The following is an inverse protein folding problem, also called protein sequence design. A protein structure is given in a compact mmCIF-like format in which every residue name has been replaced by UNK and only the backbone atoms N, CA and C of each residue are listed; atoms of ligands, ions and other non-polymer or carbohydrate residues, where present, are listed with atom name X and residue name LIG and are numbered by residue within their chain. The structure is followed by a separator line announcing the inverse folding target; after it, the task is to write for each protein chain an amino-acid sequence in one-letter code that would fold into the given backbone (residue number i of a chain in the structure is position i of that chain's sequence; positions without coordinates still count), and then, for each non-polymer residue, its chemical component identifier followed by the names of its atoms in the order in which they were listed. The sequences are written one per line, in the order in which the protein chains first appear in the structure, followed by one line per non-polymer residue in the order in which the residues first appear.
data_IF_853206536521
#
_entry.id   IF_853206536521
#
_cell.length_a   1.000
_cell.length_b   1.000
_cell.length_c   1.000
_cell.angle_alpha   90.00
_cell.angle_beta   90.00
_cell.angle_gamma   90.00
#
_symmetry.space_group_name_H-M   'P 1'
#
loop_
_entity.id
_entity.type
_entity.pdbx_description
1 polymer ?
#
# COMPACT_ATOMS: atom_id res chain seq x y z
N UNK A 1 -5.81 -4.24 3.11
CA UNK A 1 -5.22 -5.70 2.47
C UNK A 1 -6.12 -5.81 1.42
N UNK A 2 -5.34 -6.20 0.31
CA UNK A 2 -6.44 -6.94 -0.47
C UNK A 2 -6.23 -8.35 -0.50
N UNK A 3 -7.63 -8.77 -0.75
CA UNK A 3 -8.41 -10.37 -0.60
C UNK A 3 -7.21 -11.24 -1.06
N UNK A 4 -7.38 -12.89 -0.49
CA UNK A 4 -5.94 -13.35 -1.04
C UNK A 4 -6.12 -13.48 -2.53
N UNK A 5 -6.59 -13.14 -3.54
CA UNK A 5 -6.52 -13.66 -5.19
C UNK A 5 -5.99 -12.49 -5.51
N UNK A 6 -6.49 -10.81 -5.27
CA UNK A 6 -5.56 -9.94 -5.59
C UNK A 6 -4.90 -9.99 -5.09
N UNK A 7 -4.13 -10.10 -4.34
CA UNK A 7 -2.97 -10.55 -3.40
C UNK A 7 -1.60 -11.41 -4.16
N UNK A 8 -2.54 -12.18 -4.80
CA UNK A 8 -1.44 -13.44 -4.98
C UNK A 8 -0.83 -12.90 -6.72
N UNK A 9 -2.22 -12.49 -7.52
CA UNK A 9 -1.82 -11.31 -8.30
C UNK A 9 -0.32 -11.02 -8.29
N UNK A 10 -0.92 -9.50 -7.64
CA UNK A 10 0.38 -8.91 -7.27
C UNK A 10 0.95 -8.99 -6.76
N UNK A 11 1.04 -9.97 -5.57
CA UNK A 11 2.30 -10.59 -5.39
C UNK A 11 3.70 -11.59 -6.50
N UNK A 12 2.88 -12.24 -7.56
CA UNK A 12 3.88 -12.40 -8.32
C UNK A 12 4.22 -11.59 -9.19
N UNK A 13 4.37 -10.46 -9.52
CA UNK A 13 4.50 -9.51 -10.19
C UNK A 13 5.53 -8.77 -9.46
N UNK A 14 5.35 -8.73 -8.16
CA UNK A 14 6.37 -8.60 -6.85
C UNK A 14 7.89 -9.38 -7.19
N UNK A 15 7.63 -10.43 -6.90
CA UNK A 15 8.53 -11.08 -6.84
C UNK A 15 9.04 -11.46 -8.17
N UNK A 16 8.56 -11.29 -9.81
CA UNK A 16 8.87 -11.63 -10.53
C UNK A 16 9.81 -10.67 -11.09
N UNK A 17 9.68 -9.21 -10.38
CA UNK A 17 10.51 -8.29 -10.57
C UNK A 17 11.77 -8.32 -9.53
N UNK A 18 11.50 -8.64 -8.19
CA UNK A 18 12.57 -8.90 -7.44
C UNK A 18 13.51 -9.97 -7.92
N UNK A 19 13.10 -10.75 -8.63
CA UNK A 19 13.76 -11.73 -9.41
C UNK A 19 14.75 -11.34 -10.33
N UNK A 20 14.05 -10.57 -10.94
CA UNK A 20 14.66 -10.12 -12.70
C UNK A 20 15.64 -8.27 -12.11
N UNK A 21 15.25 -7.83 -11.17
CA UNK A 21 15.89 -6.56 -10.96
C UNK A 21 16.32 -6.73 -10.12
N UNK A 22 16.41 -7.12 -9.02
CA UNK A 22 17.00 -7.60 -7.55
C UNK A 22 16.11 -7.01 -6.37
N UNK A 23 16.48 -6.56 -5.17
CA UNK A 23 15.47 -5.57 -4.25
C UNK A 23 15.12 -6.39 -3.51
N UNK A 24 13.66 -6.49 -2.93
CA UNK A 24 13.26 -7.20 -1.96
C UNK A 24 11.50 -7.26 -1.96
N UNK A 25 11.17 -8.84 -1.86
CA UNK A 25 9.41 -8.92 -2.27
C UNK A 25 9.37 -8.49 -0.55
N UNK A 26 7.50 -8.00 -0.95
CA UNK A 26 6.70 -7.36 0.39
C UNK A 26 5.50 -7.62 0.14
N UNK A 27 4.53 -7.36 0.81
CA UNK A 27 2.94 -7.82 0.81
C UNK A 27 2.44 -6.61 0.12
N UNK A 28 1.18 -7.13 -0.96
CA UNK A 28 0.99 -6.20 -1.53
C UNK A 28 0.24 -4.90 -1.06
N UNK A 29 0.04 -3.91 -0.55
CA UNK A 29 -0.98 -3.31 -0.09
C UNK A 29 -1.07 -1.64 -0.43
N UNK A 30 -2.39 -1.18 -0.14
CA UNK A 30 -2.50 0.19 -0.60
C UNK A 30 -2.69 1.16 0.86
N UNK A 31 -1.55 1.72 1.10
CA UNK A 31 -1.02 2.51 2.44
C UNK A 31 -2.21 3.82 2.18
N UNK A 32 -3.31 3.62 3.41
CA UNK A 32 -4.02 4.45 4.01
C UNK A 32 -3.26 6.04 4.17
N UNK A 33 -2.34 5.73 5.09
CA UNK A 33 -1.58 6.52 5.84
C UNK A 33 -0.20 5.75 5.98
N UNK A 34 1.17 7.06 5.71
CA UNK A 34 2.13 6.56 6.23
C UNK A 34 2.97 7.46 6.63
N UNK A 35 4.16 6.94 7.12
CA UNK A 35 5.19 8.17 7.43
C UNK A 35 5.21 9.16 8.90
N UNK A 36 4.45 8.27 9.92
CA UNK A 36 4.46 8.98 11.05
C UNK A 36 4.95 8.23 11.74
N UNK A 37 5.99 9.25 13.49
CA UNK A 37 6.25 8.58 14.30
C UNK A 37 4.76 8.91 15.30
N UNK A 38 4.80 8.11 16.59
CA UNK A 38 3.84 7.94 17.61
C UNK A 38 4.47 7.25 18.66
N UNK A 39 4.17 8.08 19.80
CA UNK A 39 4.23 7.04 21.30
C UNK A 39 2.81 6.97 21.82
N UNK A 40 1.87 6.81 21.26
CA UNK A 40 0.73 6.55 21.65
C UNK A 40 0.76 5.16 21.92
N UNK A 41 0.55 4.49 22.41
CA UNK A 41 0.34 3.31 22.77
C UNK A 41 -1.35 2.66 22.73
N UNK A 42 -2.08 3.66 22.28
CA UNK A 42 -3.22 3.43 22.09
C UNK A 42 -3.47 3.07 20.21
N UNK A 43 -2.50 3.30 19.81
CA UNK A 43 -2.74 3.53 18.75
C UNK A 43 -3.36 2.47 17.68
N UNK A 44 -2.76 1.04 18.29
CA UNK A 44 -3.51 0.05 17.97
C UNK A 44 -4.87 -0.46 18.40
N UNK A 45 -5.53 0.48 19.27
CA UNK A 45 -6.69 0.11 19.16
C UNK A 45 -7.57 1.14 18.71
N UNK A 46 -6.93 2.45 17.88
CA UNK A 46 -7.43 3.56 17.28
C UNK A 46 -7.79 2.72 15.97
N UNK A 47 -6.57 1.74 15.43
CA UNK A 47 -6.75 0.71 14.17
C UNK A 47 -8.07 -0.12 14.54
N UNK A 48 -8.17 -0.62 15.29
CA UNK A 48 -9.37 -1.36 15.61
C UNK A 48 -10.39 -0.88 15.19
N UNK A 49 -10.77 0.39 16.30
CA UNK A 49 -11.79 1.22 16.07
C UNK A 49 -12.46 1.96 14.66
N UNK A 50 -10.98 2.06 13.45
CA UNK A 50 -11.20 2.32 12.21
C UNK A 50 -11.80 1.33 11.31
N UNK A 51 -11.21 0.08 11.60
CA UNK A 51 -11.58 -0.90 10.96
C UNK A 51 -13.40 -1.29 11.12
N UNK A 52 -14.22 -0.49 12.32
CA UNK A 52 -15.45 -0.99 12.29
C UNK A 52 -15.59 0.14 11.79
N UNK A 53 -15.55 0.88 11.58
CA UNK A 53 -16.36 2.00 10.54
C UNK A 53 -16.12 1.95 8.95
N UNK A 54 -15.15 0.96 8.53
CA UNK A 54 -15.00 1.04 7.24
C UNK A 54 -15.28 -0.56 6.89
N UNK A 55 -16.07 -0.30 5.67
CA UNK A 55 -16.60 -1.45 4.68
C UNK A 55 -15.70 -2.13 3.65
N UNK A 56 -15.68 -3.70 3.85
CA UNK A 56 -14.88 -4.40 3.11
C UNK A 56 -15.29 -3.51 1.34
N UNK A 57 -14.20 -3.11 0.25
CA UNK A 57 -14.45 -2.35 -0.88
C UNK A 57 -13.81 -2.97 -1.94
N UNK A 58 -14.47 -2.50 -2.89
CA UNK A 58 -13.56 -2.81 -4.23
C UNK A 58 -12.69 -1.89 -4.91
N UNK A 59 -11.80 -1.84 -5.08
CA UNK A 59 -11.18 -0.78 -6.30
C UNK A 59 -10.84 -1.21 -7.15
N UNK A 60 -10.18 -0.73 -8.41
CA UNK A 60 -9.59 -0.75 -9.44
C UNK A 60 -8.32 -0.35 -9.98
N UNK A 61 -7.28 -1.06 -10.01
CA UNK A 61 -5.84 -0.62 -10.74
C UNK A 61 -6.32 0.29 -12.30
N UNK A 62 -5.60 1.20 -12.47
CA UNK A 62 -5.50 1.88 -13.25
C UNK A 62 -4.18 1.63 -14.05
N UNK A 63 -3.12 2.87 -14.06
CA UNK A 63 -1.99 2.47 -14.97
C UNK A 63 -0.97 1.88 -13.93
N UNK A 64 0.12 1.88 -14.05
CA UNK A 64 1.51 1.69 -14.04
C UNK A 64 2.50 2.26 -13.92
N UNK A 65 3.22 3.33 -12.95
CA UNK A 65 3.81 4.55 -13.18
C UNK A 65 5.00 4.28 -12.25
N UNK A 66 6.07 4.95 -12.25
CA UNK A 66 7.49 5.97 -11.37
C UNK A 66 6.91 6.64 -10.86
N UNK A 67 7.75 7.04 -9.77
CA UNK A 67 8.28 8.48 -9.24
C UNK A 67 9.93 8.53 -8.78
N UNK A 68 10.27 9.08 -7.74
CA UNK A 68 11.88 9.12 -7.81
C UNK A 68 12.14 8.90 -6.12
N UNK A 69 11.06 8.38 -5.64
CA UNK A 69 10.88 7.90 -4.45
C UNK A 69 11.04 6.44 -4.02
N UNK A 70 11.91 5.85 -3.04
CA UNK A 70 12.41 4.22 -2.75
C UNK A 70 11.27 3.39 -2.70
N UNK A 71 10.37 3.65 -1.70
CA UNK A 71 8.86 2.98 -1.90
C UNK A 71 8.13 3.32 -2.87
N UNK A 72 7.81 4.61 -3.92
CA UNK A 72 7.17 4.25 -4.85
C UNK A 72 7.93 4.63 -6.39
N UNK A 73 8.81 3.56 -6.13
CA UNK A 73 10.33 2.93 -7.45
C UNK A 73 9.34 2.90 -8.78
N UNK A 74 8.12 1.65 -8.53
CA UNK A 74 7.38 1.54 -9.80
C UNK A 74 6.10 0.51 -9.14
N UNK A 75 4.70 1.47 -9.15
CA UNK A 75 3.53 1.08 -8.94
C UNK A 75 2.32 1.05 -9.83
N UNK A 76 1.46 0.53 -9.29
CA UNK A 76 -0.14 0.28 -9.97
C UNK A 76 -0.56 1.85 -8.80
N UNK A 77 -1.26 2.64 -10.13
CA UNK A 77 -2.68 3.70 -9.80
C UNK A 77 -3.72 2.54 -8.80
N UNK A 78 -4.25 3.40 -8.22
CA UNK A 78 -5.64 2.53 -8.09
C UNK A 78 -6.83 3.91 -8.31
N UNK A 79 -7.30 3.52 -9.06
CA UNK A 79 -9.24 4.21 -9.42
C UNK A 79 -9.41 5.47 -8.03
N UNK A 80 -9.37 6.81 -7.97
CA UNK A 80 -9.79 7.63 -6.66
C UNK A 80 -11.47 7.03 -6.82
N UNK A 81 -12.12 7.09 -5.94
CA UNK A 81 -13.44 6.40 -5.53
C UNK A 81 -13.96 7.08 -3.99
N UNK A 82 -14.97 7.28 -3.78
CA UNK A 82 -15.09 7.72 -2.74
C UNK A 82 -14.83 7.15 -1.57
N UNK A 83 -15.34 5.54 -1.95
CA UNK A 83 -14.83 4.77 -0.72
C UNK A 83 -13.17 4.67 -0.37
N UNK A 84 -12.20 4.66 -1.43
CA UNK A 84 -10.50 4.96 -1.46
C UNK A 84 -10.50 6.19 -0.43
N UNK A 85 -11.13 7.69 -0.72
CA UNK A 85 -11.08 8.51 -0.47
C UNK A 85 -11.49 8.80 0.94
N UNK A 86 -12.41 8.19 1.19
CA UNK A 86 -12.86 8.30 2.54
C UNK A 86 -12.34 7.22 3.55
N UNK A 87 -11.35 6.03 3.40
CA UNK A 87 -11.01 5.37 3.85
C UNK A 87 -9.77 6.03 4.47
N UNK A 88 -9.13 6.63 3.20
CA UNK A 88 -7.55 7.72 3.86
C UNK A 88 -8.33 8.55 4.87
N UNK A 89 -9.66 9.41 4.69
CA UNK A 89 -9.86 10.84 5.20
C UNK A 89 -9.92 10.52 7.09
N UNK A 90 -10.91 9.07 7.41
CA UNK A 90 -11.03 8.36 8.07
C UNK A 90 -9.82 8.09 8.93
N UNK A 91 -8.96 7.62 8.18
CA UNK A 91 -7.37 6.95 8.68
C UNK A 91 -7.04 8.11 9.31
N UNK A 92 -6.84 9.52 8.72
CA UNK A 92 -6.18 10.46 9.07
C UNK A 92 -6.87 10.92 10.34
N UNK A 93 -8.10 10.91 10.45
CA UNK A 93 -9.18 11.80 11.67
C UNK A 93 -8.83 10.66 12.72
N UNK A 94 -8.81 9.23 12.68
CA UNK A 94 -8.09 8.57 13.24
C UNK A 94 -7.12 8.80 14.28
N UNK A 95 -6.04 8.87 13.55
CA UNK A 95 -4.79 9.19 14.04
C UNK A 95 -4.30 10.64 14.23
N UNK A 96 -5.17 11.21 14.26
CA UNK A 96 -5.34 13.07 14.50
C UNK A 96 -4.64 14.01 13.90
N UNK A 97 -4.05 13.59 11.90
CA UNK A 97 -2.77 13.77 11.39
C UNK A 97 -3.93 15.19 11.00
N UNK A 98 -3.07 16.40 10.76
CA UNK A 98 -3.72 17.46 10.05
C UNK A 98 -2.74 18.39 8.63
N UNK A 99 -2.21 17.31 8.43
CA UNK A 99 -1.32 18.33 7.74
C UNK A 99 -2.04 17.57 5.81
N UNK A 100 -1.46 18.83 4.93
CA UNK A 100 -1.95 18.76 3.30
C UNK A 100 -1.29 17.89 2.55
N UNK A 101 -0.86 16.70 2.90
CA UNK A 101 -0.24 16.01 1.85
C UNK A 101 -1.42 15.39 0.91
N UNK A 102 -1.39 15.60 -0.37
CA UNK A 102 -2.20 14.75 -1.53
C UNK A 102 -2.30 13.59 -1.64
N UNK A 103 -3.12 12.54 -0.99
CA UNK A 103 -3.15 11.42 -1.31
C UNK A 103 -3.75 10.88 -2.82
N UNK A 104 -2.27 9.73 -3.18
CA UNK A 104 -2.50 9.34 -4.69
C UNK A 104 -2.66 7.63 -3.97
N UNK A 105 -3.95 6.83 -4.13
CA UNK A 105 -3.82 5.92 -4.04
C UNK A 105 -3.09 4.56 -4.29
N UNK A 106 -2.10 4.15 -4.48
CA UNK A 106 -1.35 3.27 -5.07
C UNK A 106 -1.17 2.01 -4.24
N UNK A 107 -0.42 1.20 -5.11
CA UNK A 107 0.02 -0.56 -4.72
C UNK A 107 1.73 -0.48 -5.28
N UNK A 108 2.57 -0.19 -4.72
CA UNK A 108 3.85 -0.64 -5.07
C UNK A 108 4.70 -2.09 -5.85
N UNK A 109 5.04 -1.62 -6.59
CA UNK A 109 5.19 -3.11 -7.39
C UNK A 109 6.95 -3.22 -7.24
N UNK A 110 7.52 -2.54 -7.23
CA UNK A 110 9.24 -2.15 -6.48
C UNK A 110 9.58 -1.26 -6.07
N UNK A 111 10.77 -1.65 -4.85
CA UNK A 111 10.99 -0.39 -3.86
C UNK A 111 12.27 -0.45 -4.41
N UNK A 112 13.12 0.59 -4.73
CA UNK A 112 14.35 0.65 -4.83
C UNK A 112 14.77 2.32 -5.45
N UNK A 113 16.21 2.46 -5.59
CA UNK A 113 17.24 3.59 -6.36
C UNK A 113 17.45 3.34 -7.89
N UNK A 114 16.28 2.58 -8.19
CA UNK A 114 16.82 2.51 -9.83
C UNK A 114 16.65 3.44 -10.85
N UNK A 115 17.37 4.16 -11.59
CA UNK A 115 17.54 4.99 -13.09
C UNK A 115 16.19 5.13 -13.16
N UNK A 116 15.67 5.84 -14.19
CA UNK A 116 14.61 6.40 -15.11
C UNK A 116 14.34 5.09 -16.35
N UNK A 117 15.80 4.74 -16.89
CA UNK A 117 15.89 3.59 -18.00
C UNK A 117 14.93 2.42 -17.60
N UNK A 118 15.78 1.84 -16.26
CA UNK A 118 15.15 0.75 -15.62
C UNK A 118 13.54 0.39 -15.43
N UNK A 119 13.48 1.84 -14.54
CA UNK A 119 12.03 1.58 -14.34
C UNK A 119 10.88 2.08 -15.36
N UNK A 120 11.26 2.69 -16.20
CA UNK A 120 10.97 2.57 -17.79
C UNK A 120 10.22 1.42 -18.47
N UNK A 121 11.68 0.32 -18.44
CA UNK A 121 11.90 -0.93 -18.62
C UNK A 121 11.08 -2.13 -18.21
N UNK A 122 10.75 -1.66 -16.44
CA UNK A 122 10.18 -2.60 -15.47
C UNK A 122 8.56 -2.09 -16.32
N UNK A 123 8.03 -0.51 -16.28
CA UNK A 123 6.81 -0.58 -16.63
C UNK A 123 6.22 -1.22 -18.09
N UNK A 124 7.19 -1.24 -18.99
CA UNK A 124 7.21 -1.66 -20.28
C UNK A 124 6.67 -3.23 -20.21
N UNK A 125 7.09 -3.93 -19.27
CA UNK A 125 7.33 -5.63 -19.24
C UNK A 125 6.00 -5.33 -18.11
N UNK A 126 5.42 -4.68 -17.23
CA UNK A 126 4.53 -5.00 -16.69
C UNK A 126 2.86 -5.44 -17.74
N UNK A 127 2.62 -6.56 -17.50
CA UNK A 127 0.95 -6.63 -18.71
C UNK A 127 0.14 -6.86 -17.09
N UNK A 128 -0.53 -5.80 -16.83
CA UNK A 128 -1.45 -5.35 -15.61
C UNK A 128 -2.11 -4.50 -16.18
N UNK A 129 -3.56 -5.74 -17.08
CA UNK A 129 -4.90 -5.05 -17.36
C UNK A 129 -5.45 -4.12 -15.68
N UNK A 130 -6.38 -3.43 -16.31
CA UNK A 130 -7.22 -3.48 -15.24
C UNK A 130 -7.71 -4.37 -14.41
N UNK A 131 -7.78 -4.29 -13.16
CA UNK A 131 -7.94 -5.55 -12.16
C UNK A 131 -8.71 -5.13 -11.09
N UNK A 132 -9.42 -5.33 -10.69
CA UNK A 132 -10.37 -5.32 -9.26
C UNK A 132 -10.26 -5.81 -8.23
N UNK A 133 -9.81 -5.02 -7.55
CA UNK A 133 -8.96 -5.57 -5.55
C UNK A 133 -10.18 -5.20 -4.64
N UNK A 134 -10.19 -6.59 -3.93
CA UNK A 134 -11.32 -6.56 -3.05
C UNK A 134 -10.73 -5.66 -1.99
N UNK A 135 -10.54 -5.02 -1.11
CA UNK A 135 -9.91 -4.81 -0.02
C UNK A 135 -10.89 -5.28 1.45
N UNK A 136 -10.01 -6.20 2.37
CA UNK A 136 -10.94 -6.77 3.41
C UNK A 136 -10.45 -6.75 5.08
N UNK A 137 -9.40 -6.25 5.02
CA UNK A 137 -8.19 -5.91 6.36
C UNK A 137 -7.48 -4.72 6.13
N UNK A 138 -7.79 -4.12 7.74
CA UNK A 138 -6.59 -2.95 7.42
C UNK A 138 -5.28 -3.51 8.22
N UNK A 139 -4.06 -3.20 8.36
CA UNK A 139 -2.98 -3.68 8.79
C UNK A 139 -2.45 -1.97 9.54
N UNK A 140 -1.67 -2.30 11.14
CA UNK A 140 -0.77 -1.59 11.65
C UNK A 140 0.83 -1.71 11.28
N UNK A 141 1.37 -0.94 10.38
CA UNK A 141 2.91 -1.63 10.10
C UNK A 141 3.76 -0.81 10.84
N UNK A 142 4.81 -1.51 11.66
CA UNK A 142 5.88 -0.59 12.07
C UNK A 142 6.97 -0.61 11.41
N UNK A 143 7.20 0.42 11.04
CA UNK A 143 8.83 0.69 10.10
C UNK A 143 9.82 0.92 11.02
N UNK A 144 10.95 -0.20 10.84
CA UNK A 144 12.54 0.33 11.62
C UNK A 144 12.89 1.68 10.48
N UNK A 145 13.71 2.48 11.71
CA UNK A 145 14.36 3.93 10.84
C UNK A 145 15.51 3.12 10.25
N UNK A 146 15.81 2.52 9.55
CA UNK A 146 17.01 1.87 9.06
C UNK A 146 16.31 1.62 7.61
N UNK A 147 16.27 2.66 6.76
CA UNK A 147 15.44 3.05 5.59
C UNK A 147 16.14 2.06 4.32
N UNK A 148 16.95 1.18 4.66
CA UNK A 148 17.43 0.30 3.38
C UNK A 148 16.84 -1.40 3.65
N UNK A 149 16.10 -1.77 4.28
CA UNK A 149 16.07 -3.13 4.27
C UNK A 149 13.87 -3.10 4.75
N UNK A 150 13.71 -3.44 3.83
CA UNK A 150 12.17 -3.45 4.33
C UNK A 150 11.66 -4.93 4.59
N UNK A 151 12.61 -5.61 5.13
CA UNK A 151 12.70 -6.88 5.93
C UNK A 151 12.12 -6.83 7.09
N UNK A 152 12.31 -5.30 7.97
CA UNK A 152 12.83 -4.20 8.80
C UNK A 152 10.96 -3.75 9.62
N UNK A 153 9.79 -3.97 8.09
CA UNK A 153 8.94 -3.88 8.92
C UNK A 153 7.86 -4.73 9.57
N UNK A 154 7.48 -4.64 10.52
CA UNK A 154 6.84 -5.52 11.37
C UNK A 154 5.11 -5.42 11.24
N UNK A 155 4.30 -6.30 11.27
CA UNK A 155 3.08 -5.98 11.71
C UNK A 155 2.48 -5.97 13.03
N UNK A 156 2.86 -5.13 13.03
CA UNK A 156 2.00 -4.89 14.48
C UNK A 156 0.14 -5.23 15.22
N UNK A 157 -0.92 -4.99 13.92
CA UNK A 157 -2.16 -5.31 14.25
C UNK A 157 -2.50 -5.88 12.79
N UNK A 158 -3.14 -6.83 12.60
CA UNK A 158 -4.67 -6.81 11.47
C UNK A 158 -5.64 -7.05 12.55
N UNK A 159 -6.85 -6.40 11.45
CA UNK A 159 -8.15 -6.24 11.64
C UNK A 159 -8.76 -6.66 10.24
N UNK A 160 -9.85 -7.22 10.09
CA UNK A 160 -10.78 -6.90 8.90
C UNK A 160 -11.86 -6.00 9.46
N UNK A 161 -12.11 -5.97 7.74
CA UNK A 161 -13.39 -4.41 8.14
C UNK A 161 -14.33 -4.97 8.34
N UNK A 162 -15.65 -4.45 8.46
CA UNK A 162 -16.33 -4.59 9.09
C UNK A 162 -17.45 -5.19 8.40
N UNK A 163 -17.99 -6.70 8.04
CA UNK A 163 -19.03 -7.02 7.21
C UNK A 163 -20.61 -6.75 7.75
N UNK A 164 -20.93 -5.94 6.31
CA UNK A 164 -22.30 -5.42 7.06
C UNK A 164 -23.28 -6.89 7.10
#
# INVERSE_FOLDING_TARGET
MPDKASSNLLQKIIDDNVKKYGGFSFKPHMSLYGGFETEDNSITKKIEQLSLQLNPFTAITTEVAMSTTFYQCVFVRIKTIPQVMNAHLKAKKTLGISDHHVYMPHISLVYGDLNLETKQKIIDEIKLSQVDLVFESIKLVGISKIKEDPSYSETLAEFGLKKI
#
